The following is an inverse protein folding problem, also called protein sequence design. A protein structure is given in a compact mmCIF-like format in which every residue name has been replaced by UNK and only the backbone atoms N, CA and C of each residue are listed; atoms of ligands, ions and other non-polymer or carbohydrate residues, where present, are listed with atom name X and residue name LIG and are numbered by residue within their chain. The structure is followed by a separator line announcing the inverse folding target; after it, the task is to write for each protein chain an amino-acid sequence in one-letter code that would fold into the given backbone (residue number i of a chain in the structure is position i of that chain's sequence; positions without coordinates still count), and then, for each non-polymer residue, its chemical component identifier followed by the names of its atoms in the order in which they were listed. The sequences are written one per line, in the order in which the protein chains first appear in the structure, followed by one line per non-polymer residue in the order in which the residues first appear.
data_IF_003110550100
#
_entry.id   IF_003110550100
#
_cell.length_a   1.000
_cell.length_b   1.000
_cell.length_c   1.000
_cell.angle_alpha   90.00
_cell.angle_beta   90.00
_cell.angle_gamma   90.00
#
_symmetry.space_group_name_H-M   'P 1'
#
loop_
_entity.id
_entity.type
_entity.pdbx_description
1 polymer ?
#
# COMPACT_ATOMS: atom_id res chain seq x y z
N UNK A 1 -14.98 3.68 0.17
CA UNK A 1 -15.74 3.47 1.24
C UNK A 1 -15.51 2.88 2.50
N UNK A 2 -15.50 3.77 3.60
CA UNK A 2 -15.12 3.72 4.80
C UNK A 2 -15.92 2.28 5.37
N UNK A 3 -14.96 1.23 6.12
CA UNK A 3 -15.70 0.32 6.66
C UNK A 3 -16.54 1.05 7.96
N UNK A 4 -17.60 1.11 7.61
CA UNK A 4 -18.51 1.49 9.26
C UNK A 4 -18.99 0.21 9.58
N UNK A 5 -18.41 -0.62 11.17
CA UNK A 5 -19.04 -1.37 11.53
C UNK A 5 -20.86 -1.28 11.96
N UNK A 6 -21.24 -2.37 11.28
CA UNK A 6 -22.87 -2.78 11.36
C UNK A 6 -23.13 -2.17 12.47
N UNK A 7 -22.43 -2.10 13.95
CA UNK A 7 -23.23 -1.68 15.05
C UNK A 7 -22.69 -0.48 16.03
N UNK A 8 -22.31 0.45 15.23
CA UNK A 8 -21.83 1.47 15.69
C UNK A 8 -21.11 1.65 16.90
N UNK A 9 -20.09 0.55 17.15
CA UNK A 9 -19.38 0.85 18.50
C UNK A 9 -18.02 0.33 18.18
N UNK A 10 -17.91 -0.32 17.01
CA UNK A 10 -16.10 -0.12 16.91
C UNK A 10 -15.91 0.86 16.15
N UNK A 11 -15.83 1.90 16.28
CA UNK A 11 -14.79 2.91 15.57
C UNK A 11 -13.81 2.60 14.90
N UNK A 12 -13.57 1.33 13.89
CA UNK A 12 -12.35 1.00 13.22
C UNK A 12 -12.99 1.90 11.87
N UNK A 13 -11.37 2.54 12.23
CA UNK A 13 -10.88 3.06 10.91
C UNK A 13 -10.10 2.46 9.72
N UNK A 14 -10.31 1.21 9.57
CA UNK A 14 -9.38 0.39 8.65
C UNK A 14 -10.75 0.27 7.15
N UNK A 15 -10.30 0.41 5.98
CA UNK A 15 -10.72 0.44 4.95
C UNK A 15 -10.33 -0.85 4.25
N UNK A 16 -11.49 -1.08 3.10
CA UNK A 16 -11.40 -2.21 2.68
C UNK A 16 -10.08 -2.00 1.41
N UNK A 17 -9.41 -1.10 1.49
CA UNK A 17 -8.69 -1.33 0.24
C UNK A 17 -7.07 -1.96 0.84
N UNK A 18 -6.93 -3.35 -0.24
CA UNK A 18 -5.63 -4.07 -0.31
C UNK A 18 -4.58 -3.17 -0.02
N UNK A 19 -3.20 -3.69 0.75
CA UNK A 19 -2.13 -3.37 0.62
C UNK A 19 -1.20 -4.72 -0.05
N UNK A 20 -2.00 -6.16 -0.48
CA UNK A 20 -1.05 -6.67 -0.92
C UNK A 20 -1.95 -7.22 -2.07
N UNK A 21 -2.76 -6.66 -2.35
CA UNK A 21 -3.40 -6.93 -3.89
C UNK A 21 -3.67 -5.58 -4.57
N UNK A 22 -3.00 -5.74 -6.03
CA UNK A 22 -3.73 -4.91 -7.07
C UNK A 22 -3.15 -3.73 -6.42
N UNK A 23 -2.10 -3.40 -5.49
CA UNK A 23 -1.97 -2.01 -5.25
C UNK A 23 -2.55 -0.85 -4.81
N UNK A 24 -3.86 -1.32 -4.56
CA UNK A 24 -5.20 -0.49 -4.56
C UNK A 24 -4.87 0.36 -3.02
N UNK A 25 -4.39 0.22 -2.14
CA UNK A 25 -3.79 1.38 -1.08
C UNK A 25 -3.14 2.20 -1.81
N UNK A 26 -1.60 2.30 -2.30
CA UNK A 26 -0.52 2.52 -3.02
C UNK A 26 -1.15 3.62 -4.04
N UNK A 27 -1.87 3.03 -4.70
CA UNK A 27 -3.05 4.26 -5.68
C UNK A 27 -3.68 4.89 -5.80
N UNK A 28 -4.53 4.80 -4.66
CA UNK A 28 -5.39 5.64 -3.73
C UNK A 28 -4.50 6.39 -3.29
N UNK A 29 -3.59 6.48 -2.23
CA UNK A 29 -2.23 7.45 -1.85
C UNK A 29 -1.94 8.45 -3.23
N UNK A 30 -1.44 7.91 -4.38
CA UNK A 30 -0.45 8.58 -5.27
C UNK A 30 -1.71 9.72 -6.08
N UNK A 31 -2.61 8.14 -6.17
CA UNK A 31 -4.04 9.14 -6.60
C UNK A 31 -4.54 10.63 -5.91
N UNK A 32 -4.03 10.39 -4.44
CA UNK A 32 -4.69 11.81 -3.78
C UNK A 32 -3.66 12.57 -3.73
N UNK A 33 -2.63 12.73 -3.76
CA UNK A 33 -1.12 13.14 -3.44
C UNK A 33 -0.90 13.88 -4.75
N UNK A 34 -1.44 13.61 -6.20
CA UNK A 34 -1.05 14.21 -7.32
C UNK A 34 -1.99 14.94 -7.30
N UNK A 35 -3.45 14.92 -6.99
CA UNK A 35 -4.11 16.11 -6.84
C UNK A 35 -3.68 17.11 -6.16
N UNK A 36 -3.51 16.86 -5.07
CA UNK A 36 -3.63 17.61 -3.95
C UNK A 36 -2.09 18.56 -4.46
N UNK A 37 -0.58 17.62 -4.80
CA UNK A 37 0.30 18.57 -5.15
C UNK A 37 0.04 19.73 -6.20
N UNK A 38 -1.22 19.25 -7.19
CA UNK A 38 -1.51 20.18 -8.32
C UNK A 38 -2.51 21.17 -7.68
N UNK A 39 -3.42 21.08 -6.43
CA UNK A 39 -3.69 22.41 -5.57
C UNK A 39 -3.10 22.94 -5.06
N UNK A 40 -1.63 22.55 -4.64
CA UNK A 40 -1.02 23.35 -3.33
C UNK A 40 -0.23 24.51 -4.33
N UNK A 41 0.24 23.64 -5.21
CA UNK A 41 1.09 24.63 -6.76
C UNK A 41 0.02 25.92 -7.27
N UNK A 42 -1.61 25.69 -7.27
CA UNK A 42 -2.42 26.26 -8.03
C UNK A 42 -1.82 27.82 -6.95
N UNK A 43 -2.18 27.40 -5.79
CA UNK A 43 -2.42 28.03 -4.50
C UNK A 43 -1.27 29.17 -4.56
N UNK A 44 -0.04 28.72 -4.22
CA UNK A 44 0.80 29.35 -3.97
C UNK A 44 1.16 30.85 -5.16
N UNK A 45 0.42 30.30 -6.71
CA UNK A 45 0.37 31.01 -7.59
C UNK A 45 -1.18 32.28 -7.61
N UNK A 46 -1.87 31.92 -6.48
CA UNK A 46 -2.88 32.71 -6.46
C UNK A 46 -3.02 34.06 -6.17
N UNK A 47 -3.72 34.79 -7.27
CA UNK A 47 -3.76 36.15 -6.58
C UNK A 47 -3.92 36.54 -4.89
N UNK A 48 -3.38 37.48 -4.31
CA UNK A 48 -3.91 37.83 -3.23
C UNK A 48 -5.66 37.59 -2.74
N UNK A 49 -5.86 38.57 -3.55
CA UNK A 49 -7.61 38.87 -3.60
C UNK A 49 -8.32 37.04 -3.82
N UNK A 50 -7.94 36.71 -4.23
CA UNK A 50 -8.54 35.45 -4.83
C UNK A 50 -8.35 34.02 -3.54
N UNK A 51 -7.27 34.42 -2.85
CA UNK A 51 -6.63 33.40 -2.20
C UNK A 51 -7.64 32.63 -1.09
N UNK A 52 -7.94 33.35 0.15
CA UNK A 52 -8.85 32.96 0.65
C UNK A 52 -10.01 32.06 0.16
N UNK A 53 -10.53 32.76 -1.30
CA UNK A 53 -11.70 31.38 -1.41
C UNK A 53 -11.51 30.27 -2.26
N UNK A 54 -10.09 30.90 -3.15
CA UNK A 54 -9.37 29.52 -3.36
C UNK A 54 -9.22 28.46 -2.54
N UNK A 55 -8.48 28.76 -1.12
CA UNK A 55 -8.20 28.03 -0.25
C UNK A 55 -9.27 27.34 0.22
N UNK A 56 -10.71 28.13 0.87
CA UNK A 56 -11.79 27.24 1.45
C UNK A 56 -12.70 26.69 0.22
N UNK A 57 -12.67 26.57 -1.20
CA UNK A 57 -12.94 25.95 -1.96
C UNK A 57 -12.58 25.03 -2.61
N UNK A 58 -11.61 24.73 -2.76
CA UNK A 58 -10.82 23.95 -3.70
C UNK A 58 -9.30 23.33 -2.33
N UNK A 59 -8.85 23.93 -1.82
CA UNK A 59 -7.67 23.76 -1.20
C UNK A 59 -7.74 22.67 -0.20
N UNK A 60 -8.39 23.59 0.81
CA UNK A 60 -8.71 23.49 1.98
C UNK A 60 -9.78 21.35 1.78
N UNK A 61 -10.54 21.55 1.05
CA UNK A 61 -11.37 20.27 0.70
C UNK A 61 -10.49 18.56 -0.10
N UNK A 62 -9.72 19.40 -0.74
CA UNK A 62 -8.59 18.55 -1.81
C UNK A 62 -7.70 18.15 -0.47
N UNK A 63 -7.32 19.22 0.08
CA UNK A 63 -6.01 18.59 1.10
C UNK A 63 -6.11 17.62 2.11
N UNK A 64 -7.29 18.39 2.88
CA UNK A 64 -8.05 17.70 3.88
C UNK A 64 -8.21 16.22 3.13
N UNK A 65 -8.90 16.09 2.36
CA UNK A 65 -9.00 14.79 1.94
C UNK A 65 -7.94 12.95 1.98
N UNK A 66 -6.94 14.69 1.07
CA UNK A 66 -5.81 13.54 0.99
C UNK A 66 -4.80 13.35 2.34
N UNK A 67 -4.61 14.14 3.31
CA UNK A 67 -4.23 14.21 4.39
C UNK A 67 -5.40 12.80 5.30
N UNK A 68 -6.52 13.35 5.50
CA UNK A 68 -7.31 11.95 6.39
C UNK A 68 -6.97 10.40 5.35
N UNK A 69 -7.08 10.29 3.76
CA UNK A 69 -6.62 9.17 3.60
C UNK A 69 -5.65 8.46 3.71
N UNK A 70 -4.36 9.45 3.84
CA UNK A 70 -2.95 8.96 4.25
C UNK A 70 -2.95 8.33 5.46
N UNK A 71 -3.69 9.46 7.01
CA UNK A 71 -3.39 9.14 7.79
C UNK A 71 -4.30 8.19 8.13
N UNK A 72 -5.57 7.37 7.91
CA UNK A 72 -5.78 6.02 7.78
C UNK A 72 -5.17 5.28 7.26
N UNK A 73 -4.82 5.42 5.97
CA UNK A 73 -4.51 4.05 5.16
C UNK A 73 -2.82 3.74 6.03
N UNK A 74 -2.04 4.49 6.44
CA UNK A 74 -0.78 4.71 6.95
C UNK A 74 -0.81 3.90 8.38
N UNK A 75 -1.94 4.37 8.99
CA UNK A 75 -2.60 3.76 10.50
C UNK A 75 -2.84 2.25 10.55
N UNK A 76 -3.65 1.72 9.50
CA UNK A 76 -3.90 0.66 8.79
C UNK A 76 -2.71 -0.13 8.28
N UNK A 77 -1.99 0.40 7.53
CA UNK A 77 -0.60 -0.23 7.29
C UNK A 77 0.26 -0.71 8.43
N UNK A 78 0.34 0.30 9.26
CA UNK A 78 1.52 0.74 10.29
C UNK A 78 0.89 -0.81 11.20
N UNK A 79 -0.54 -0.78 11.74
CA UNK A 79 -0.59 -1.98 12.42
C UNK A 79 -0.51 -3.34 11.52
N UNK A 80 -0.93 -3.21 10.60
CA UNK A 80 -0.44 -4.92 9.69
C UNK A 80 1.16 -5.30 9.46
N UNK A 81 1.88 -4.14 9.45
CA UNK A 81 3.64 -4.21 9.53
C UNK A 81 3.98 -4.48 10.75
N UNK A 82 3.17 -4.25 11.85
CA UNK A 82 3.73 -4.60 13.13
C UNK A 82 3.39 -5.49 13.38
N UNK A 83 2.21 -6.61 12.78
CA UNK A 83 1.71 -7.78 13.28
C UNK A 83 3.30 -8.85 12.53
N UNK A 84 3.86 -7.95 10.88
CA UNK A 84 4.69 -8.64 10.40
C UNK A 84 5.97 -8.37 11.02
N UNK A 85 6.01 -7.68 12.02
CA UNK A 85 7.49 -7.02 12.31
C UNK A 85 8.26 -6.53 11.61
N UNK A 86 7.81 -5.88 10.59
CA UNK A 86 8.38 -4.78 9.49
C UNK A 86 9.03 -3.45 10.48
N UNK A 87 10.32 -3.48 10.13
CA UNK A 87 11.40 -2.43 10.30
C UNK A 87 10.43 -0.55 10.05
N UNK A 88 9.68 -1.06 8.69
CA UNK A 88 9.50 0.53 8.19
C UNK A 88 8.09 0.72 9.58
N UNK A 89 7.48 -0.43 10.11
CA UNK A 89 6.20 -0.09 11.30
C UNK A 89 6.15 1.29 11.91
N UNK A 90 7.25 2.16 12.53
CA UNK A 90 7.40 3.31 13.05
C UNK A 90 7.48 4.15 12.71
N UNK A 91 8.38 3.85 11.19
CA UNK A 91 8.14 5.03 10.02
C UNK A 91 6.51 5.30 9.72
N UNK A 92 5.69 4.54 9.38
CA UNK A 92 4.04 4.96 9.31
C UNK A 92 3.60 4.91 10.04
N UNK A 93 3.71 4.64 11.46
CA UNK A 93 3.47 5.55 12.47
C UNK A 93 3.06 7.09 12.50
N UNK A 94 4.52 7.34 12.38
CA UNK A 94 4.67 8.92 12.12
C UNK A 94 4.24 9.48 11.03
N UNK A 95 4.23 8.83 10.04
CA UNK A 95 3.57 9.60 9.23
C UNK A 95 2.14 9.76 9.18
N UNK A 96 1.72 8.79 9.59
CA UNK A 96 0.60 9.19 9.78
C UNK A 96 -0.26 10.00 11.37
N UNK A 97 0.96 10.19 12.04
CA UNK A 97 0.89 11.73 13.05
C UNK A 97 0.84 12.88 12.79
N UNK A 98 1.64 12.66 11.28
CA UNK A 98 2.04 13.94 10.59
C UNK A 98 1.12 14.54 9.69
N UNK A 99 0.15 13.52 9.12
CA UNK A 99 -1.11 13.91 8.41
C UNK A 99 -2.07 14.22 9.32
N UNK A 100 -2.10 13.95 10.38
CA UNK A 100 -3.15 13.91 11.96
C UNK A 100 -2.80 15.70 11.89
N UNK A 101 -1.73 16.00 12.53
CA UNK A 101 -1.25 17.44 13.15
C UNK A 101 -1.16 18.27 11.39
N UNK A 102 -0.96 17.82 10.34
CA UNK A 102 -0.86 18.83 9.29
C UNK A 102 -3.03 19.26 8.67
N UNK A 103 -3.22 18.13 9.48
CA UNK A 103 -4.77 18.04 9.18
C UNK A 103 -5.06 19.36 10.11
N UNK A 104 -4.93 19.09 10.90
CA UNK A 104 -5.17 20.25 12.39
C UNK A 104 -4.91 21.78 11.74
N UNK A 105 -3.61 21.94 10.90
CA UNK A 105 -2.88 23.03 10.59
C UNK A 105 -3.77 23.59 10.16
N UNK A 106 -4.28 23.02 8.72
CA UNK A 106 -4.98 23.55 7.61
C UNK A 106 -6.41 24.03 7.73
N UNK A 107 -7.12 22.83 9.01
CA UNK A 107 -8.14 23.66 9.28
C UNK A 107 -8.21 24.87 9.90
N UNK A 108 -7.42 25.26 10.91
CA UNK A 108 -6.63 26.15 11.66
C UNK A 108 -6.78 27.51 10.90
N UNK A 109 -6.36 27.11 9.86
CA UNK A 109 -6.38 27.92 8.74
C UNK A 109 -7.50 28.45 8.18
N UNK A 110 -8.23 27.62 7.75
CA UNK A 110 -9.48 27.70 7.56
C UNK A 110 -10.51 28.98 7.78
N UNK A 111 -10.39 28.42 9.39
CA UNK A 111 -11.25 29.49 10.44
C UNK A 111 -10.78 30.54 10.21
N UNK A 112 -9.48 30.33 10.33
CA UNK A 112 -8.76 31.89 10.24
C UNK A 112 -8.86 32.82 9.26
N UNK A 113 -9.47 32.60 8.04
CA UNK A 113 -9.78 33.02 7.21
C UNK A 113 -10.48 34.26 6.78
N UNK A 114 -9.84 35.30 6.31
CA UNK A 114 -10.77 36.66 6.64
C UNK A 114 -11.22 37.62 7.89
N UNK A 115 -10.10 37.11 8.64
CA UNK A 115 -10.17 37.44 10.42
C UNK A 115 -10.99 37.15 10.68
N UNK A 116 -11.12 35.35 10.87
CA UNK A 116 -11.77 34.08 11.63
C UNK A 116 -13.36 34.41 11.03
N UNK A 117 -14.08 35.33 9.82
CA UNK A 117 -15.53 35.01 9.59
C UNK A 117 -16.13 33.59 9.47
N UNK A 118 -15.09 32.48 9.49
CA UNK A 118 -15.82 31.24 8.88
C UNK A 118 -15.32 30.39 10.35
N UNK A 119 -14.42 31.00 10.99
CA UNK A 119 -14.25 30.27 12.69
C UNK A 119 -15.76 29.40 13.32
N UNK A 120 -14.93 28.34 13.59
CA UNK A 120 -15.88 27.04 13.95
C UNK A 120 -16.62 26.39 12.63
N UNK A 121 -16.73 26.88 11.56
CA UNK A 121 -16.96 26.20 10.73
C UNK A 121 -16.41 24.74 10.14
N UNK A 122 -15.52 25.10 10.30
CA UNK A 122 -14.47 23.44 10.10
C UNK A 122 -14.02 23.29 11.43
N UNK A 123 -14.31 22.10 12.16
CA UNK A 123 -14.13 21.71 13.46
C UNK A 123 -14.03 19.49 13.35
N UNK A 124 -12.68 19.44 13.75
CA UNK A 124 -12.44 18.08 13.31
C UNK A 124 -13.50 17.60 14.50
N UNK A 125 -13.56 18.04 15.72
CA UNK A 125 -13.91 16.85 17.10
C UNK A 125 -15.22 17.53 17.70
N UNK A 126 -16.38 17.93 16.95
CA UNK A 126 -17.32 17.92 17.28
C UNK A 126 -18.36 16.86 16.69
N UNK A 127 -19.68 16.61 17.04
CA UNK A 127 -20.53 15.75 16.93
C UNK A 127 -20.25 14.49 16.61
N UNK A 128 -21.62 13.72 15.66
CA UNK A 128 -20.95 12.15 15.30
C UNK A 128 -19.43 12.16 14.62
N UNK A 129 -19.42 13.33 13.67
CA UNK A 129 -18.00 13.07 12.80
C UNK A 129 -16.95 12.92 13.43
N UNK A 130 -17.10 13.18 14.83
CA UNK A 130 -15.40 13.72 15.26
C UNK A 130 -14.61 11.93 15.67
N UNK A 131 -15.40 11.06 15.40
CA UNK A 131 -14.39 9.72 15.43
C UNK A 131 -13.99 9.73 13.91
N UNK A 132 -13.87 9.93 12.77
CA UNK A 132 -13.30 9.59 11.96
C UNK A 132 -11.96 10.72 11.28
N UNK A 133 -11.99 11.72 12.35
CA UNK A 133 -10.67 12.48 12.21
C UNK A 133 -9.52 12.59 13.36
N UNK A 134 -10.04 11.51 13.87
CA UNK A 134 -9.41 10.90 15.31
C UNK A 134 -7.78 10.45 14.43
N UNK A 135 -7.35 10.23 15.30
CA UNK A 135 -5.53 9.39 15.21
C UNK A 135 -6.03 8.09 15.19
N UNK A 136 -5.81 7.55 14.14
CA UNK A 136 -6.34 6.04 14.77
C UNK A 136 -4.99 5.25 15.57
N UNK A 137 -5.38 3.76 15.90
CA UNK A 137 -4.63 3.13 17.21
C UNK A 137 -3.39 2.76 15.89
N UNK A 138 -1.94 3.07 16.24
CA UNK A 138 -0.66 2.75 15.87
C UNK A 138 0.08 1.74 17.07
N UNK A 139 0.65 1.31 16.44
CA UNK A 139 1.70 -0.11 17.16
C UNK A 139 3.21 0.47 16.76
N UNK A 140 3.88 -0.18 17.44
CA UNK A 140 5.83 -0.63 17.65
C UNK A 140 5.78 -2.15 16.70
N UNK A 141 6.64 -2.12 16.13
CA UNK A 141 7.40 -3.36 16.21
C UNK A 141 8.62 -3.68 17.08
N UNK A 142 8.36 -5.00 17.68
CA UNK A 142 9.42 -5.20 18.39
C UNK A 142 10.54 -5.94 17.41
N UNK A 143 11.68 -5.65 16.89
CA UNK A 143 12.58 -5.88 16.00
C UNK A 143 13.56 -6.55 16.23
N UNK A 144 14.01 -7.51 15.91
CA UNK A 144 15.39 -7.93 16.53
C UNK A 144 16.28 -7.84 16.25
N UNK A 145 17.48 -7.82 17.04
CA UNK A 145 18.73 -6.91 17.14
C UNK A 145 19.39 -7.15 15.56
N UNK A 146 19.94 -7.99 15.00
CA UNK A 146 20.18 -7.95 13.57
C UNK A 146 19.17 -8.27 12.22
N UNK A 147 19.18 -7.98 11.44
CA UNK A 147 18.76 -8.17 10.17
C UNK A 147 18.01 -9.48 10.30
N UNK A 148 16.90 -9.40 9.60
CA UNK A 148 15.97 -10.77 9.61
C UNK A 148 15.38 -10.48 8.30
N UNK A 149 15.17 -11.39 7.10
CA UNK A 149 14.55 -11.87 5.91
C UNK A 149 12.75 -12.01 6.16
N UNK A 150 12.14 -10.96 6.07
CA UNK A 150 10.52 -10.76 5.58
C UNK A 150 10.07 -11.08 3.89
N UNK A 151 9.68 -11.93 3.93
CA UNK A 151 9.38 -11.95 2.42
C UNK A 151 7.44 -12.38 2.84
N UNK A 152 6.95 -11.32 1.15
CA UNK A 152 5.00 -11.45 1.05
C UNK A 152 5.02 -11.03 -0.19
N UNK A 153 4.51 -12.60 -0.58
CA UNK A 153 4.05 -12.16 -2.16
C UNK A 153 2.55 -10.84 -2.40
N UNK A 154 2.33 -10.49 -2.76
CA UNK A 154 1.48 -10.43 -3.66
C UNK A 154 -0.02 -11.75 -3.37
N UNK A 155 -1.26 -11.62 -2.85
CA UNK A 155 -2.19 -12.14 -3.05
C UNK A 155 -2.13 -12.72 -1.79
N UNK A 156 -1.09 -12.96 -0.94
CA UNK A 156 -1.36 -13.31 0.27
C UNK A 156 -2.26 -13.03 1.58
N UNK A 157 -2.70 -11.87 1.69
CA UNK A 157 -3.63 -11.68 2.05
C UNK A 157 -4.80 -12.58 2.35
N UNK A 158 -5.17 -12.58 1.48
CA UNK A 158 -6.46 -13.23 1.01
C UNK A 158 -5.94 -14.81 1.42
N UNK A 159 -5.27 -15.00 1.48
CA UNK A 159 -4.51 -16.50 1.63
C UNK A 159 -4.07 -16.41 2.96
N UNK A 160 -4.14 -15.94 3.92
CA UNK A 160 -2.99 -15.83 5.14
C UNK A 160 -4.16 -16.88 5.97
N UNK A 161 -3.24 -17.92 6.75
CA UNK A 161 -3.69 -19.09 7.32
C UNK A 161 -4.49 -20.43 6.56
N UNK A 162 -4.46 -20.06 5.06
CA UNK A 162 -4.54 -21.31 4.56
C UNK A 162 -3.49 -21.98 3.89
N UNK A 163 -2.56 -21.30 3.82
CA UNK A 163 -1.11 -21.94 3.39
C UNK A 163 0.13 -21.58 4.22
N UNK A 164 1.37 -22.31 4.32
CA UNK A 164 2.35 -22.43 4.90
C UNK A 164 3.66 -22.05 4.24
N UNK A 165 3.41 -21.69 3.00
CA UNK A 165 4.07 -21.25 1.72
C UNK A 165 3.61 -19.76 1.30
N UNK A 166 5.13 -18.85 0.82
CA UNK A 166 4.60 -17.99 -0.36
C UNK A 166 4.42 -18.38 -1.64
N UNK A 167 3.00 -18.00 -2.51
CA UNK A 167 2.79 -18.20 -3.20
C UNK A 167 2.37 -17.04 -4.20
N UNK A 168 2.44 -16.07 -5.50
CA UNK A 168 2.10 -15.32 -6.14
C UNK A 168 0.61 -16.07 -6.71
N UNK A 169 0.05 -15.25 -7.44
CA UNK A 169 -1.28 -15.31 -7.80
C UNK A 169 -0.77 -15.88 -9.42
N UNK A 170 -1.67 -16.68 -10.21
CA UNK A 170 -1.40 -17.38 -11.48
C UNK A 170 -1.23 -16.46 -12.28
N UNK A 171 -0.19 -16.47 -12.98
CA UNK A 171 0.25 -15.93 -14.38
C UNK A 171 -0.70 -16.49 -15.65
N UNK A 172 -1.51 -15.79 -16.21
CA UNK A 172 -2.22 -15.97 -17.06
C UNK A 172 -2.10 -15.52 -19.02
N UNK A 173 -1.67 -16.12 -19.70
CA UNK A 173 -1.45 -15.91 -20.90
C UNK A 173 -2.41 -14.88 -21.60
N UNK A 174 -3.56 -14.93 -20.87
CA UNK A 174 -4.74 -13.98 -21.73
C UNK A 174 -4.74 -12.42 -20.90
N UNK A 175 -3.85 -12.46 -19.26
CA UNK A 175 -3.94 -11.14 -19.22
C UNK A 175 -2.53 -10.49 -19.01
N UNK A 176 -1.28 -11.63 -18.74
CA UNK A 176 0.18 -11.14 -19.08
C UNK A 176 0.31 -10.34 -18.14
N UNK A 177 -0.44 -9.99 -16.86
CA UNK A 177 -0.03 -9.38 -15.67
C UNK A 177 1.16 -9.59 -15.04
N UNK A 178 2.12 -8.62 -14.12
CA UNK A 178 3.13 -8.59 -13.40
C UNK A 178 2.16 -8.71 -11.73
N UNK A 179 3.26 -9.06 -10.77
CA UNK A 179 2.79 -9.17 -9.97
C UNK A 179 3.90 -8.57 -9.27
N UNK A 180 3.88 -8.52 -7.55
CA UNK A 180 4.91 -8.41 -6.62
C UNK A 180 4.89 -9.09 -5.52
N UNK A 181 6.94 -9.28 -5.19
CA UNK A 181 7.37 -9.75 -3.79
C UNK A 181 7.65 -8.53 -3.35
N UNK A 182 7.26 -8.46 -1.91
CA UNK A 182 7.96 -7.19 -0.87
C UNK A 182 8.91 -8.11 0.06
N UNK A 183 10.25 -7.95 -0.34
CA UNK A 183 11.16 -8.04 0.42
C UNK A 183 11.18 -7.16 1.78
N UNK A 184 11.54 -7.98 3.07
CA UNK A 184 11.49 -6.69 4.19
C UNK A 184 12.10 -7.27 5.32
N UNK A 185 12.97 -6.17 5.99
CA UNK A 185 13.53 -5.80 7.13
C UNK A 185 12.59 -6.43 8.53
N UNK A 186 12.57 -7.22 8.95
CA UNK A 186 12.13 -7.97 10.69
C UNK A 186 13.39 -6.98 12.00
N UNK A 187 14.42 -6.56 11.50
CA UNK A 187 15.35 -6.69 12.61
C UNK A 187 15.94 -5.38 12.36
N UNK A 188 16.93 -5.02 13.16
CA UNK A 188 18.08 -3.77 13.23
C UNK A 188 18.99 -4.10 12.38
N UNK A 189 19.50 -2.72 11.89
CA UNK A 189 20.87 -2.65 10.49
C UNK A 189 20.42 -3.11 8.96
N UNK A 190 21.15 -3.08 8.11
CA UNK A 190 20.68 -3.45 6.44
C UNK A 190 20.75 -4.66 6.50
N UNK A 191 19.74 -4.88 6.01
CA UNK A 191 19.20 -6.53 5.21
C UNK A 191 19.99 -6.46 3.81
N UNK A 192 20.97 -7.59 3.55
CA UNK A 192 21.71 -8.02 2.19
C UNK A 192 20.82 -8.92 1.85
N UNK A 193 20.57 -8.80 0.23
CA UNK A 193 19.12 -9.75 -0.31
C UNK A 193 20.06 -10.45 -1.71
N UNK A 194 19.56 -11.45 -2.06
CA UNK A 194 19.79 -11.64 -3.64
C UNK A 194 18.53 -12.82 -3.93
N UNK A 195 18.13 -12.46 -4.60
CA UNK A 195 16.72 -13.03 -5.50
C UNK A 195 17.54 -14.35 -6.71
N UNK A 196 17.00 -15.52 -7.03
CA UNK A 196 17.35 -16.47 -7.88
C UNK A 196 15.61 -16.99 -8.59
N UNK A 197 15.64 -16.72 -9.93
CA UNK A 197 14.46 -17.58 -10.11
C UNK A 197 14.82 -18.93 -10.63
N UNK A 198 13.97 -19.94 -11.03
CA UNK A 198 14.14 -21.24 -10.61
C UNK A 198 14.57 -21.50 -12.31
N UNK A 199 13.99 -20.66 -13.17
CA UNK A 199 13.41 -21.01 -14.59
C UNK A 199 13.89 -19.10 -15.46
N UNK A 200 14.31 -19.69 -16.94
CA UNK A 200 14.75 -18.44 -17.38
C UNK A 200 13.49 -17.78 -17.98
N UNK A 201 11.97 -18.21 -18.04
CA UNK A 201 10.63 -17.68 -18.03
C UNK A 201 10.63 -16.52 -17.06
N UNK A 202 11.11 -16.14 -15.72
CA UNK A 202 10.34 -15.69 -14.41
C UNK A 202 11.80 -14.49 -14.63
N UNK A 203 11.11 -13.65 -14.47
CA UNK A 203 11.58 -12.30 -14.89
C UNK A 203 11.47 -11.11 -13.39
N UNK A 204 12.51 -10.87 -13.02
CA UNK A 204 12.70 -9.92 -11.61
C UNK A 204 13.13 -8.64 -12.47
N UNK A 205 12.37 -7.67 -12.07
CA UNK A 205 12.73 -5.91 -11.94
C UNK A 205 14.33 -5.92 -11.17
N UNK A 206 14.43 -6.93 -9.91
CA UNK A 206 16.04 -6.74 -9.47
C UNK A 206 16.02 -7.83 -8.84
N UNK A 207 17.16 -8.81 -8.70
CA UNK A 207 17.76 -10.10 -8.28
C UNK A 207 18.55 -9.98 -7.16
N UNK A 208 18.99 -8.26 -6.58
CA UNK A 208 19.82 -8.37 -5.27
C UNK A 208 19.44 -7.22 -4.51
N UNK A 209 19.83 -6.48 -3.41
CA UNK A 209 19.61 -4.82 -2.83
C UNK A 209 20.36 -5.10 -1.36
N UNK A 210 19.66 -4.27 -1.20
CA UNK A 210 20.55 -3.69 0.50
C UNK A 210 19.45 -2.88 1.13
N UNK A 211 18.34 -2.88 2.43
CA UNK A 211 17.72 -2.34 2.84
C UNK A 211 17.31 -2.14 4.04
N UNK A 212 16.96 -1.28 4.55
CA UNK A 212 16.76 -1.23 6.24
C UNK A 212 15.59 -1.46 6.25
N UNK A 213 14.59 -0.86 5.76
CA UNK A 213 12.69 -1.32 6.04
C UNK A 213 12.44 -2.58 5.32
N UNK A 214 12.14 -2.14 3.69
CA UNK A 214 11.78 -3.03 2.67
C UNK A 214 11.97 -2.35 0.94
N UNK A 215 11.81 -3.44 0.18
CA UNK A 215 11.96 -3.43 -0.93
C UNK A 215 11.18 -4.16 -1.67
N UNK A 216 10.23 -3.75 -3.09
CA UNK A 216 9.59 -4.38 -3.75
C UNK A 216 10.03 -4.61 -5.09
N UNK A 217 10.14 -6.01 -5.04
CA UNK A 217 10.35 -6.51 -6.72
C UNK A 217 9.49 -7.03 -7.58
N UNK A 218 9.62 -6.54 -8.70
CA UNK A 218 7.99 -7.10 -9.78
C UNK A 218 8.27 -7.91 -10.28
N UNK A 219 7.82 -9.38 -10.19
CA UNK A 219 7.66 -10.33 -11.00
C UNK A 219 7.58 -10.63 -12.14
N UNK A 220 7.34 -10.89 -13.44
CA UNK A 220 6.84 -11.02 -14.64
C UNK A 220 7.27 -11.95 -15.48
N UNK A 221 6.51 -12.61 -16.50
CA UNK A 221 7.15 -13.61 -17.28
C UNK A 221 7.39 -13.70 -18.29
N UNK A 222 8.28 -14.40 -19.02
CA UNK A 222 9.00 -13.98 -20.53
C UNK A 222 7.75 -14.82 -21.10
N UNK A 223 7.02 -14.55 -21.55
CA UNK A 223 5.87 -15.64 -22.06
C UNK A 223 6.44 -16.16 -23.76
N UNK A 224 8.00 -15.82 -24.32
CA UNK A 224 8.26 -16.71 -25.32
C UNK A 224 9.08 -17.48 -24.83
N UNK A 225 9.62 -17.95 -23.40
CA UNK A 225 10.10 -19.04 -22.83
C UNK A 225 9.18 -19.30 -22.22
N UNK A 226 8.00 -19.67 -21.89
CA UNK A 226 7.29 -20.19 -20.82
C UNK A 226 6.84 -21.86 -21.61
N UNK A 227 7.36 -22.95 -20.86
CA UNK A 227 7.24 -24.19 -21.79
C UNK A 227 4.91 -24.06 -21.57
N UNK A 228 4.50 -24.77 -22.56
CA UNK A 228 2.98 -24.88 -23.00
C UNK A 228 2.68 -26.23 -21.74
N UNK A 229 1.98 -25.41 -21.22
CA UNK A 229 1.00 -26.33 -20.25
C UNK A 229 0.07 -25.49 -19.46
N UNK A 230 -1.25 -26.21 -18.84
CA UNK A 230 -1.97 -26.01 -17.93
C UNK A 230 -1.90 -24.88 -16.39
N UNK A 231 -0.47 -25.94 -15.91
CA UNK A 231 -0.12 -26.14 -14.81
C UNK A 231 1.74 -25.86 -14.77
N UNK A 232 2.17 -24.69 -15.51
CA UNK A 232 3.30 -24.76 -15.42
C UNK A 232 4.05 -24.46 -13.83
N UNK A 233 5.15 -24.63 -13.56
CA UNK A 233 5.59 -24.66 -11.74
C UNK A 233 6.79 -23.71 -12.14
N UNK A 234 7.23 -22.69 -11.21
CA UNK A 234 8.86 -22.41 -10.96
C UNK A 234 8.71 -21.55 -9.57
N UNK A 235 9.73 -21.46 -9.24
CA UNK A 235 10.13 -20.70 -7.75
C UNK A 235 11.44 -19.59 -7.85
N UNK A 236 10.94 -18.53 -7.12
CA UNK A 236 11.60 -17.36 -6.72
C UNK A 236 12.29 -17.91 -5.32
N UNK A 237 13.49 -17.60 -4.84
CA UNK A 237 14.19 -18.31 -4.13
C UNK A 237 14.85 -16.51 -3.48
N UNK A 238 14.56 -16.41 -2.01
CA UNK A 238 15.17 -15.34 -1.76
C UNK A 238 16.23 -15.42 -0.88
N UNK A 239 17.33 -15.23 -0.78
CA UNK A 239 18.20 -15.34 0.60
C UNK A 239 19.06 -14.17 0.93
N UNK A 240 19.35 -13.89 2.39
CA UNK A 240 19.89 -12.96 2.95
C UNK A 240 21.31 -13.43 3.40
N UNK A 241 21.89 -12.50 3.52
CA UNK A 241 23.72 -12.55 3.67
C UNK A 241 23.56 -13.20 5.06
N UNK A 242 22.22 -13.06 6.29
CA UNK A 242 22.09 -13.88 7.40
C UNK A 242 21.86 -15.34 7.27
N UNK A 243 22.07 -15.79 6.19
CA UNK A 243 22.02 -17.32 5.73
C UNK A 243 20.42 -17.79 5.61
N UNK A 244 19.56 -17.09 5.80
CA UNK A 244 17.81 -17.20 5.57
C UNK A 244 17.79 -17.04 4.15
N UNK A 245 16.42 -18.32 4.01
CA UNK A 245 16.23 -18.26 2.75
C UNK A 245 14.40 -18.60 2.79
N UNK A 246 14.12 -17.89 2.09
CA UNK A 246 12.76 -17.66 1.80
C UNK A 246 11.99 -18.31 0.14
N UNK A 247 11.24 -18.95 0.18
CA UNK A 247 10.58 -19.42 -1.57
C UNK A 247 9.28 -18.62 -1.82
N UNK A 248 9.07 -18.32 -2.85
CA UNK A 248 8.10 -17.91 -3.25
C UNK A 248 7.52 -18.55 -4.91
N UNK A 249 6.51 -19.38 -4.85
CA UNK A 249 6.15 -20.62 -5.77
C UNK A 249 5.43 -19.70 -6.79
N UNK A 250 5.88 -19.61 -8.04
CA UNK A 250 5.65 -18.75 -9.35
C UNK A 250 4.79 -20.07 -9.68
N UNK A 251 3.34 -19.69 -10.86
CA UNK A 251 2.55 -20.49 -11.35
C UNK A 251 2.04 -19.86 -12.61
N UNK A 252 2.04 -20.74 -13.86
CA UNK A 252 1.57 -20.12 -14.95
C UNK A 252 0.79 -20.81 -16.04
N UNK A 253 -0.54 -20.14 -16.14
CA UNK A 253 -1.19 -21.30 -16.87
C UNK A 253 -0.81 -20.61 -18.79
N UNK A 254 -0.47 -21.54 -19.56
CA UNK A 254 0.02 -21.05 -20.64
C UNK A 254 -0.64 -22.74 -21.72
N UNK A 255 -2.05 -22.43 -21.90
CA UNK A 255 -2.44 -23.64 -22.25
C UNK A 255 -2.10 -24.10 -24.19
N UNK A 256 -1.71 -25.07 -24.37
CA UNK A 256 -1.24 -25.96 -25.61
C UNK A 256 -2.28 -24.65 -27.10
N UNK A 257 -3.70 -24.28 -26.95
CA UNK A 257 -4.16 -23.72 -27.47
C UNK A 257 -5.37 -22.81 -26.37
N UNK A 258 -4.69 -21.34 -26.64
CA UNK A 258 -5.19 -20.29 -26.01
C UNK A 258 -6.04 -19.66 -26.65
N UNK A 259 -7.22 -20.39 -27.16
CA UNK A 259 -8.55 -19.54 -27.38
C UNK A 259 -9.56 -19.07 -26.37
N UNK A 260 -9.96 -18.13 -26.41
CA UNK A 260 -10.96 -18.04 -25.46
C UNK A 260 -12.13 -18.50 -25.89
N UNK A 261 -12.57 -19.70 -24.99
CA UNK A 261 -14.52 -20.52 -25.34
C UNK A 261 -14.91 -19.59 -24.49
N UNK A 262 -15.70 -19.32 -25.03
CA UNK A 262 -17.58 -18.41 -24.60
C UNK A 262 -17.86 -20.37 -23.63
N UNK A 263 -18.01 -20.19 -22.91
CA UNK A 263 -18.69 -21.19 -22.10
C UNK A 263 -19.67 -20.39 -20.88
N UNK A 264 -21.28 -20.90 -21.48
CA UNK A 264 -21.70 -20.31 -21.16
C UNK A 264 -21.83 -18.53 -20.79
N UNK A 265 -21.48 -17.78 -21.55
CA UNK A 265 -21.24 -16.49 -21.11
C UNK A 265 -20.20 -16.16 -20.61
N UNK A 266 -19.29 -16.93 -20.16
CA UNK A 266 -17.79 -16.78 -19.40
C UNK A 266 -17.16 -16.83 -20.11
N UNK A 267 -15.66 -15.85 -20.62
CA UNK A 267 -14.25 -16.28 -20.60
C UNK A 267 -13.56 -16.62 -19.74
N UNK A 268 -13.29 -18.20 -20.27
CA UNK A 268 -12.19 -19.20 -19.41
C UNK A 268 -10.92 -18.82 -20.10
#
# INVERSE_FOLDING_TARGET
QWATDKHGKERNTDTDFSFANYREADRRLEAYAQIAGRVTSLLERMPEKDRACFYQVLYYPVKACELLNRMVLRGQQNRRYATQQRAATDALAAESRMCHDSLQVITAGYNALLGGKWDHVMTMNQGFASSYFQLPELRSAQLASRAVLGVEAEGEDVMKGLRSYHMLPAFNTFLRRSYFVDVYNKGGGPLQWNAEASDDWIVLSRTAGTTRTGERIEVSVDWSKVPVGDAVSGCLTIKSAGGESRRVLVSVFNPASPAREEVQGLYV
#
